data_IF_430324733310
#
_entry.id   IF_430324733310
#
_cell.length_a   1.000
_cell.length_b   1.000
_cell.length_c   1.000
_cell.angle_alpha   90.00
_cell.angle_beta   90.00
_cell.angle_gamma   90.00
#
_symmetry.space_group_name_H-M   'P 1'
#
loop_
_entity.id
_entity.type
_entity.pdbx_description
1 polymer ?
#
# COMPACT_ATOMS: atom_id res chain seq x y z
N UNK A 1 -7.66 -2.44 -14.12
CA UNK A 1 -7.69 -1.18 -14.02
C UNK A 1 -8.20 -0.59 -15.07
N UNK A 2 -8.88 0.32 -14.18
CA UNK A 2 -9.94 1.23 -15.30
C UNK A 2 -9.16 1.64 -15.98
N UNK A 3 -9.36 1.86 -17.53
CA UNK A 3 -8.42 2.56 -18.71
C UNK A 3 -8.95 3.98 -18.80
N UNK A 4 -10.14 4.61 -18.36
CA UNK A 4 -10.74 6.20 -18.18
C UNK A 4 -9.87 6.95 -17.36
N UNK A 5 -9.16 6.46 -16.25
CA UNK A 5 -8.64 7.38 -15.21
C UNK A 5 -6.70 6.75 -15.41
N UNK A 6 -6.94 6.00 -15.89
CA UNK A 6 -5.23 5.77 -16.75
C UNK A 6 -4.95 7.42 -17.46
N UNK A 7 -5.92 7.04 -18.50
CA UNK A 7 -6.03 7.99 -19.85
C UNK A 7 -5.86 9.87 -19.35
N UNK A 8 -6.99 10.08 -18.71
CA UNK A 8 -7.23 11.60 -17.61
C UNK A 8 -5.69 11.67 -16.90
N UNK A 9 -5.19 10.90 -16.41
CA UNK A 9 -3.98 10.97 -15.63
C UNK A 9 -2.91 11.37 -16.79
N UNK A 10 -2.79 10.52 -17.56
CA UNK A 10 -1.74 10.38 -18.40
C UNK A 10 -2.22 12.17 -19.39
N UNK A 11 -3.59 12.14 -19.52
CA UNK A 11 -3.12 13.82 -20.64
C UNK A 11 -2.38 15.02 -19.73
N UNK A 12 -2.70 14.53 -18.14
CA UNK A 12 -2.34 15.87 -17.19
C UNK A 12 -1.19 15.76 -17.37
N UNK A 13 -0.31 14.70 -16.95
CA UNK A 13 1.30 14.61 -16.99
C UNK A 13 1.44 15.53 -18.29
N UNK A 14 0.99 15.23 -19.64
CA UNK A 14 1.36 15.52 -20.83
C UNK A 14 1.61 16.89 -20.60
N UNK A 15 0.06 17.67 -20.30
CA UNK A 15 -0.02 19.06 -20.47
C UNK A 15 0.50 20.01 -19.35
N UNK A 16 1.01 19.32 -17.80
CA UNK A 16 1.63 19.84 -17.14
C UNK A 16 3.30 19.73 -16.78
N UNK A 17 3.47 18.84 -17.64
CA UNK A 17 4.90 17.81 -17.26
C UNK A 17 5.33 18.08 -16.01
N UNK A 18 4.35 17.55 -15.14
CA UNK A 18 4.60 17.69 -13.46
C UNK A 18 4.57 16.11 -12.95
N UNK A 19 4.46 15.55 -11.87
CA UNK A 19 4.19 14.49 -11.34
C UNK A 19 2.80 15.35 -9.61
N UNK A 20 1.73 15.42 -9.79
CA UNK A 20 1.18 16.54 -9.00
C UNK A 20 0.56 15.58 -7.70
N UNK A 21 0.80 14.00 -7.66
CA UNK A 21 0.82 13.37 -6.30
C UNK A 21 1.88 12.46 -5.97
N UNK A 22 2.48 12.29 -4.97
CA UNK A 22 2.73 10.96 -4.69
C UNK A 22 2.10 9.84 -4.66
N UNK A 23 3.37 8.44 -4.93
CA UNK A 23 2.76 7.38 -4.43
C UNK A 23 3.18 6.81 -3.07
N UNK A 24 2.02 6.14 -2.73
CA UNK A 24 2.06 5.99 -1.41
C UNK A 24 2.52 4.11 -0.88
N UNK A 25 4.16 4.47 -0.50
CA UNK A 25 4.63 2.82 -0.54
C UNK A 25 4.67 2.57 0.81
N UNK A 26 4.41 1.20 0.96
CA UNK A 26 5.37 0.53 2.50
C UNK A 26 5.93 -0.35 2.52
N UNK A 27 6.89 -0.45 3.73
CA UNK A 27 7.87 -1.37 3.58
C UNK A 27 8.04 -1.72 4.73
N UNK A 28 8.88 -2.99 5.48
CA UNK A 28 9.07 -3.14 6.49
C UNK A 28 10.65 -3.29 6.96
N UNK A 29 10.84 -2.61 8.19
CA UNK A 29 12.33 -2.09 8.50
C UNK A 29 11.96 -2.38 10.23
N UNK A 30 12.08 -3.51 11.39
CA UNK A 30 11.95 -3.35 12.63
C UNK A 30 13.12 -2.62 12.99
N UNK A 31 13.92 -2.79 12.27
CA UNK A 31 15.67 -2.31 13.00
C UNK A 31 15.31 -0.44 12.72
N UNK A 32 14.70 0.16 11.95
CA UNK A 32 14.50 1.16 11.85
C UNK A 32 15.88 1.95 11.22
N UNK A 33 16.34 1.16 10.39
CA UNK A 33 17.53 1.59 10.03
C UNK A 33 18.10 3.04 9.32
N UNK A 34 16.50 3.10 8.06
CA UNK A 34 16.99 4.45 7.65
C UNK A 34 16.20 5.23 8.59
N UNK A 35 14.85 5.43 9.08
CA UNK A 35 14.70 6.12 10.06
C UNK A 35 15.79 6.66 10.95
N UNK A 36 16.00 6.07 11.35
CA UNK A 36 17.86 6.14 12.40
C UNK A 36 18.47 7.10 11.73
N UNK A 37 19.14 6.96 9.67
CA UNK A 37 19.71 7.88 9.09
C UNK A 37 19.20 9.48 9.49
N UNK A 38 17.85 8.88 9.09
CA UNK A 38 17.28 10.19 8.43
C UNK A 38 16.92 11.41 9.74
N UNK A 39 16.78 11.21 11.24
CA UNK A 39 16.18 11.67 12.38
C UNK A 39 17.62 11.89 12.79
N UNK A 40 18.13 11.07 13.49
CA UNK A 40 19.46 10.94 14.07
C UNK A 40 19.39 10.42 15.32
N UNK A 41 19.49 9.48 15.95
CA UNK A 41 18.76 8.77 17.00
C UNK A 41 20.13 8.94 18.16
N UNK A 42 19.41 9.34 19.63
CA UNK A 42 20.48 9.66 20.66
C UNK A 42 19.87 8.30 21.47
N UNK A 43 21.16 8.22 22.12
CA UNK A 43 21.26 6.66 23.44
C UNK A 43 20.04 6.09 24.11
N UNK A 44 19.08 7.49 24.17
CA UNK A 44 17.74 7.73 24.80
C UNK A 44 16.29 7.47 23.59
N UNK A 45 16.81 7.36 22.35
CA UNK A 45 16.11 7.12 21.28
C UNK A 45 15.09 8.00 20.79
N UNK A 46 15.73 9.39 21.39
CA UNK A 46 15.12 10.48 20.35
C UNK A 46 15.65 10.92 19.38
N UNK A 47 15.29 11.51 18.62
CA UNK A 47 15.57 12.01 17.20
C UNK A 47 16.39 13.29 17.99
N UNK A 48 17.97 13.35 17.31
CA UNK A 48 18.80 13.89 17.53
C UNK A 48 19.22 15.66 16.08
N UNK A 49 18.14 15.15 15.26
CA UNK A 49 18.44 16.34 14.31
C UNK A 49 16.99 17.25 14.02
N UNK A 50 17.62 18.63 14.61
CA UNK A 50 16.47 19.25 14.41
C UNK A 50 15.50 19.12 12.84
N UNK A 51 14.33 19.09 13.19
CA UNK A 51 13.64 19.57 11.78
C UNK A 51 13.85 21.11 10.89
N UNK A 52 13.86 20.99 9.90
CA UNK A 52 14.05 22.21 8.89
C UNK A 52 12.60 23.50 9.04
N UNK A 53 11.73 22.00 9.07
CA UNK A 53 10.39 22.76 9.39
C UNK A 53 9.74 22.18 10.25
N UNK A 54 8.33 22.68 10.95
CA UNK A 54 8.28 22.07 11.82
C UNK A 54 6.61 22.53 12.13
N UNK A 55 5.78 22.58 11.87
CA UNK A 55 4.16 23.25 11.80
C UNK A 55 3.16 22.81 12.63
N UNK A 56 2.55 23.57 13.23
CA UNK A 56 1.35 22.60 14.32
C UNK A 56 -0.12 23.18 13.71
N UNK A 57 -0.71 21.96 13.14
CA UNK A 57 -1.99 22.38 12.49
C UNK A 57 -3.17 22.62 13.41
N UNK A 58 -4.21 22.73 12.44
CA UNK A 58 -5.85 23.29 13.54
C UNK A 58 -6.24 21.82 14.48
N UNK A 59 -5.58 20.71 14.25
CA UNK A 59 -6.31 19.45 15.43
C UNK A 59 -4.76 19.37 16.00
N UNK A 60 -3.50 20.07 16.61
CA UNK A 60 -2.86 20.08 17.32
C UNK A 60 -1.73 19.03 16.74
N UNK A 61 -1.66 18.59 15.53
CA UNK A 61 -0.65 17.66 14.72
C UNK A 61 0.20 18.49 14.54
N UNK A 62 1.55 18.18 15.41
CA UNK A 62 2.92 18.41 14.58
C UNK A 62 3.26 17.79 13.78
N UNK A 63 3.47 18.57 12.74
CA UNK A 63 4.20 18.20 10.98
C UNK A 63 5.51 18.67 11.14
N UNK A 64 6.65 17.70 10.74
CA UNK A 64 7.83 17.99 10.82
C UNK A 64 8.46 17.54 9.87
N UNK A 65 9.43 18.03 9.10
CA UNK A 65 10.20 18.27 7.69
C UNK A 65 11.96 18.11 7.86
N UNK A 66 12.35 17.21 7.18
CA UNK A 66 13.65 17.49 6.97
C UNK A 66 13.91 17.26 5.92
N UNK A 67 15.09 18.34 5.32
CA UNK A 67 15.45 18.38 4.07
C UNK A 67 16.85 17.22 4.67
N UNK A 68 17.08 16.67 3.59
CA UNK A 68 18.04 15.96 3.27
C UNK A 68 18.90 15.97 2.00
N UNK A 69 20.26 16.83 2.10
CA UNK A 69 21.12 17.13 0.67
C UNK A 69 22.48 16.83 0.59
N UNK A 70 23.03 16.08 1.38
CA UNK A 70 24.00 15.35 1.98
C UNK A 70 24.50 14.06 0.93
N UNK A 71 24.87 13.82 0.31
CA UNK A 71 24.95 13.32 -0.82
C UNK A 71 25.69 11.34 -0.14
N UNK A 72 26.21 11.36 1.14
CA UNK A 72 27.00 10.35 1.18
C UNK A 72 25.58 10.11 2.49
N UNK A 73 24.95 10.70 2.99
CA UNK A 73 23.71 10.40 4.18
C UNK A 73 22.93 9.53 3.48
N UNK A 74 22.71 10.11 1.81
CA UNK A 74 21.51 9.63 1.37
C UNK A 74 22.17 7.97 0.36
N UNK A 75 23.11 8.38 0.30
CA UNK A 75 23.94 6.79 -0.24
C UNK A 75 23.35 5.95 0.55
N UNK A 76 23.66 6.45 2.17
CA UNK A 76 23.57 4.84 3.30
C UNK A 76 21.54 4.53 3.51
N UNK A 77 21.40 5.60 2.87
CA UNK A 77 19.64 5.37 2.81
C UNK A 77 18.88 4.94 2.26
N UNK A 78 19.75 4.89 0.88
CA UNK A 78 19.75 3.95 -0.58
C UNK A 78 20.12 2.71 -0.07
N UNK A 79 21.16 2.68 0.59
CA UNK A 79 22.05 1.09 0.55
C UNK A 79 21.14 0.75 1.65
N UNK A 80 20.57 1.01 2.81
CA UNK A 80 19.70 0.69 3.93
C UNK A 80 17.71 0.46 3.35
N UNK A 81 17.59 0.56 2.36
CA UNK A 81 16.25 0.58 1.25
C UNK A 81 16.46 -0.54 0.16
N UNK A 82 17.58 -0.54 -0.63
CA UNK A 82 18.07 -1.50 -1.46
C UNK A 82 17.26 -3.18 -1.26
N UNK A 83 17.20 -3.86 -0.07
CA UNK A 83 16.91 -4.78 -0.19
C UNK A 83 15.52 -5.12 0.63
N UNK A 84 14.63 -3.94 0.85
CA UNK A 84 12.97 -3.54 1.36
C UNK A 84 12.34 -3.86 0.00
N UNK A 85 11.46 -4.72 0.20
CA UNK A 85 10.12 -5.14 -0.45
C UNK A 85 9.43 -4.17 -0.49
N UNK A 86 9.09 -3.72 -1.32
CA UNK A 86 7.93 -2.07 -1.50
C UNK A 86 6.86 -2.48 -1.59
N UNK A 87 5.48 -1.97 -1.07
CA UNK A 87 4.37 -2.54 -1.41
C UNK A 87 3.20 -1.19 -1.43
N UNK A 88 2.68 -1.00 -2.67
CA UNK A 88 2.07 0.05 -2.98
C UNK A 88 0.76 0.21 -2.18
N UNK A 89 0.90 1.05 -1.38
CA UNK A 89 -0.75 1.19 -0.16
C UNK A 89 -1.71 2.38 -1.28
N UNK A 90 -1.14 3.60 -1.70
CA UNK A 90 -1.99 3.72 -2.38
C UNK A 90 -1.43 4.83 -4.05
N UNK A 91 -2.31 5.02 -4.94
CA UNK A 91 -1.87 5.61 -6.05
C UNK A 91 -1.22 4.57 -7.13
N UNK A 92 -1.91 3.09 -7.45
CA UNK A 92 -1.29 2.36 -8.23
C UNK A 92 -1.67 2.56 -9.49
N UNK A 93 -2.66 3.28 -9.90
CA UNK A 93 -3.15 4.01 -10.92
C UNK A 93 -2.13 5.22 -11.87
N UNK A 94 -1.71 6.17 -10.34
CA UNK A 94 -0.63 6.90 -10.73
C UNK A 94 0.77 6.15 -11.25
N UNK A 95 1.15 5.32 -10.45
CA UNK A 95 2.36 4.35 -10.22
C UNK A 95 2.59 3.72 -12.67
N UNK A 96 1.29 3.27 -12.79
CA UNK A 96 1.35 2.81 -13.87
C UNK A 96 1.31 3.73 -15.23
N UNK A 97 0.66 4.77 -14.43
CA UNK A 97 0.11 6.09 -15.55
C UNK A 97 1.58 7.25 -16.13
N UNK A 98 2.34 6.70 -14.71
CA UNK A 98 3.81 7.20 -14.33
C UNK A 98 4.96 6.63 -15.85
N UNK A 99 4.87 5.08 -15.23
CA UNK A 99 5.44 4.40 -15.90
C UNK A 99 5.49 4.40 -17.39
N UNK A 100 4.05 4.59 -18.37
CA UNK A 100 3.50 4.56 -19.57
C UNK A 100 4.10 5.82 -20.09
N UNK A 101 3.57 7.12 -19.29
CA UNK A 101 4.35 8.34 -19.44
C UNK A 101 5.62 8.07 -19.84
N UNK A 102 6.77 8.10 -18.61
CA UNK A 102 8.30 7.36 -19.01
C UNK A 102 8.45 6.94 -20.29
N UNK A 103 7.71 5.89 -20.57
CA UNK A 103 8.20 5.00 -21.97
C UNK A 103 7.50 5.48 -22.93
N UNK A 104 6.87 6.62 -22.74
CA UNK A 104 6.48 7.55 -24.33
C UNK A 104 7.52 8.91 -24.89
N UNK A 105 8.39 8.96 -23.31
CA UNK A 105 9.29 10.42 -23.39
C UNK A 105 10.51 9.45 -23.37
N UNK A 106 10.96 8.32 -23.10
CA UNK A 106 11.82 7.79 -23.55
C UNK A 106 12.15 7.21 -24.75
N UNK A 107 10.73 7.05 -25.85
CA UNK A 107 10.83 6.66 -27.01
C UNK A 107 10.87 8.00 -27.76
N UNK A 108 10.64 9.33 -27.22
CA UNK A 108 10.74 10.95 -28.27
C UNK A 108 12.00 10.93 -28.16
N UNK A 109 12.66 11.22 -26.78
CA UNK A 109 13.36 11.37 -26.68
C UNK A 109 14.93 10.41 -27.34
N UNK A 110 14.75 9.24 -27.59
CA UNK A 110 15.95 8.55 -28.10
C UNK A 110 17.03 7.60 -27.12
N UNK A 111 16.22 7.74 -25.47
CA UNK A 111 17.15 7.98 -24.16
C UNK A 111 16.35 6.22 -23.46
N UNK A 112 17.15 5.69 -23.56
CA UNK A 112 16.57 4.52 -22.79
C UNK A 112 16.34 4.95 -21.22
N UNK A 113 15.03 3.97 -20.46
CA UNK A 113 14.77 3.98 -19.19
C UNK A 113 15.75 3.57 -18.23
N UNK A 114 16.58 2.98 -18.53
CA UNK A 114 17.75 2.06 -18.28
C UNK A 114 17.16 0.66 -18.25
N UNK A 115 17.72 -0.26 -17.81
CA UNK A 115 17.68 -1.73 -17.73
C UNK A 115 16.71 -2.44 -16.45
N UNK A 116 16.45 -2.61 -16.52
CA UNK A 116 15.12 -3.91 -15.67
C UNK A 116 16.37 -4.00 -14.23
N UNK A 117 16.37 -3.65 -13.15
CA UNK A 117 17.20 -4.65 -12.66
C UNK A 117 17.02 -5.95 -12.03
N UNK A 118 17.91 -6.68 -12.16
CA UNK A 118 17.38 -8.30 -11.66
C UNK A 118 17.15 -7.75 -9.81
N UNK A 119 15.97 -8.28 -9.36
CA UNK A 119 15.27 -8.42 -8.29
C UNK A 119 16.26 -8.60 -7.05
N UNK A 120 16.71 -9.89 -7.34
CA UNK A 120 18.00 -10.45 -7.01
C UNK A 120 19.34 -9.85 -6.85
N UNK A 121 19.97 -9.06 -7.88
CA UNK A 121 21.19 -8.31 -7.79
C UNK A 121 20.73 -7.53 -6.82
N UNK A 122 21.88 -7.68 -5.92
CA UNK A 122 22.35 -6.06 -5.21
C UNK A 122 22.98 -4.92 -5.95
N UNK A 123 21.81 -4.27 -5.62
CA UNK A 123 22.21 -2.86 -5.90
C UNK A 123 23.81 -1.97 -5.48
N UNK A 124 23.93 -1.89 -6.26
CA UNK A 124 25.29 -0.84 -6.30
C UNK A 124 24.49 0.68 -6.13
N UNK A 125 25.00 1.44 -4.75
CA UNK A 125 24.68 2.74 -4.54
C UNK A 125 24.77 3.59 -5.84
N UNK A 126 25.82 3.02 -7.06
CA UNK A 126 25.98 3.79 -8.60
C UNK A 126 25.32 3.86 -9.59
N UNK A 127 23.90 2.53 -9.49
CA UNK A 127 23.07 2.50 -9.72
C UNK A 127 21.71 3.44 -9.64
N UNK A 128 21.97 4.26 -9.02
CA UNK A 128 20.67 5.31 -8.23
C UNK A 128 21.14 6.53 -8.25
N UNK A 129 22.01 7.11 -9.49
CA UNK A 129 22.59 8.43 -10.45
C UNK A 129 21.05 8.81 -11.10
N UNK A 130 21.21 9.91 -10.66
CA UNK A 130 20.11 10.86 -11.85
C UNK A 130 19.36 9.96 -12.83
N UNK A 131 17.98 9.98 -12.77
CA UNK A 131 17.61 9.80 -13.89
C UNK A 131 17.58 10.03 -15.41
N UNK A 132 18.03 9.16 -16.53
CA UNK A 132 18.01 9.38 -17.75
C UNK A 132 17.09 10.49 -18.15
N UNK A 133 16.31 11.02 -18.00
CA UNK A 133 15.38 12.22 -17.44
C UNK A 133 14.61 12.69 -16.92
N UNK A 134 13.95 13.49 -16.88
CA UNK A 134 13.00 14.47 -15.39
C UNK A 134 11.99 13.08 -15.13
N UNK A 135 11.57 12.59 -16.41
CA UNK A 135 10.02 11.99 -16.56
C UNK A 135 10.30 10.22 -15.64
N UNK A 136 11.90 9.60 -15.86
CA UNK A 136 12.10 8.47 -15.58
C UNK A 136 11.67 8.03 -14.39
N UNK A 137 11.62 9.75 -13.51
CA UNK A 137 11.90 9.15 -12.11
C UNK A 137 10.27 9.89 -11.61
N UNK A 138 9.97 9.35 -10.37
CA UNK A 138 8.51 9.85 -9.70
C UNK A 138 8.75 10.05 -8.30
N UNK A 139 8.40 10.85 -7.74
CA UNK A 139 8.82 11.10 -6.29
C UNK A 139 7.38 10.40 -5.40
N UNK A 140 7.55 9.43 -4.48
CA UNK A 140 7.58 8.44 -3.65
C UNK A 140 7.27 9.09 -2.49
N UNK A 141 6.38 8.20 -1.40
CA UNK A 141 6.17 8.71 -0.04
C UNK A 141 6.58 7.59 0.61
N UNK A 142 7.94 6.82 1.49
CA UNK A 142 7.85 5.75 2.08
C UNK A 142 7.74 5.11 3.61
N UNK A 143 6.90 4.80 3.62
CA UNK A 143 6.31 4.54 5.26
C UNK A 143 6.74 3.17 5.63
N UNK A 144 7.27 2.83 7.22
CA UNK A 144 8.12 1.88 7.71
C UNK A 144 6.19 1.09 8.11
N UNK A 145 5.71 -0.28 7.74
CA UNK A 145 5.06 -0.54 8.20
C UNK A 145 5.24 -0.99 10.28
N UNK A 146 6.42 -1.38 10.43
CA UNK A 146 6.96 -1.45 12.39
C UNK A 146 6.64 -0.28 12.51
N UNK A 147 6.54 0.70 12.08
CA UNK A 147 6.47 2.69 12.75
C UNK A 147 5.35 1.98 13.62
N UNK A 148 5.33 2.87 14.98
CA UNK A 148 4.25 2.91 16.16
C UNK A 148 3.72 4.03 15.15
N UNK A 149 2.12 3.86 15.35
CA UNK A 149 1.28 4.53 15.25
C UNK A 149 0.31 5.09 13.99
N UNK A 150 0.95 3.79 12.85
CA UNK A 150 0.55 3.51 11.84
C UNK A 150 -1.23 2.66 12.35
N UNK A 151 -1.99 3.08 12.07
CA UNK A 151 -3.51 2.75 11.90
C UNK A 151 -3.90 2.15 10.43
N UNK A 152 -4.23 0.87 10.37
CA UNK A 152 -4.58 0.21 9.07
C UNK A 152 -6.16 0.34 9.29
N UNK A 153 -6.69 0.97 8.92
CA UNK A 153 -8.65 1.22 8.97
C UNK A 153 -9.02 0.03 8.59
N UNK A 154 -10.04 -0.73 8.90
CA UNK A 154 -10.80 -1.48 8.01
C UNK A 154 -11.70 -0.87 7.11
N UNK A 155 -11.59 -1.63 5.97
CA UNK A 155 -12.33 -0.67 4.39
C UNK A 155 -13.77 -1.88 4.40
N UNK A 156 -15.01 -1.24 4.54
CA UNK A 156 -15.85 -1.63 4.86
C UNK A 156 -16.70 -1.38 3.06
N UNK A 157 -17.74 -2.47 3.06
CA UNK A 157 -18.12 -2.35 1.94
C UNK A 157 -20.21 -2.12 2.15
N UNK A 158 -20.36 -1.35 1.10
CA UNK A 158 -21.61 -1.77 1.22
C UNK A 158 -22.60 -2.16 -0.38
N UNK A 159 -22.83 -3.12 -0.11
CA UNK A 159 -23.54 -3.36 -1.29
C UNK A 159 -25.31 -3.08 -1.11
N UNK A 160 -25.87 -2.22 -2.53
CA UNK A 160 -26.93 -1.83 -2.99
C UNK A 160 -27.53 -2.18 -3.87
N UNK A 161 -28.69 -1.77 -4.63
CA UNK A 161 -29.89 -2.45 -5.43
C UNK A 161 -29.89 -3.74 -6.04
N UNK A 162 -29.36 -4.52 -4.77
CA UNK A 162 -30.08 -5.94 -4.96
C UNK A 162 -31.56 -6.46 -4.78
N UNK A 163 -31.93 -6.89 -6.47
CA UNK A 163 -33.75 -6.87 -6.44
C UNK A 163 -33.52 -7.88 -5.19
N UNK A 164 -34.58 -8.78 -4.80
CA UNK A 164 -35.17 -9.53 -4.31
C UNK A 164 -34.25 -10.39 -3.02
N UNK A 165 -33.39 -9.52 -2.54
CA UNK A 165 -32.21 -10.22 -1.62
C UNK A 165 -32.82 -10.66 -0.66
N UNK A 166 -32.46 -12.04 -0.19
CA UNK A 166 -33.09 -12.86 0.83
C UNK A 166 -31.82 -13.38 1.51
N UNK A 167 -31.63 -12.72 2.92
CA UNK A 167 -29.94 -13.15 3.80
C UNK A 167 -30.27 -14.76 4.09
N UNK A 168 -31.40 -15.13 4.00
CA UNK A 168 -31.19 -16.69 3.98
C UNK A 168 -30.72 -17.74 2.79
N UNK A 169 -31.26 -17.29 1.45
CA UNK A 169 -30.60 -17.49 0.40
C UNK A 169 -29.44 -17.31 0.38
N UNK A 170 -29.06 -16.10 1.15
CA UNK A 170 -27.28 -15.74 1.26
C UNK A 170 -26.66 -16.43 1.88
N UNK A 171 -27.12 -16.64 3.27
CA UNK A 171 -25.98 -17.90 4.12
C UNK A 171 -26.26 -18.80 3.57
N UNK A 172 -27.37 -19.43 3.20
CA UNK A 172 -26.95 -20.91 2.81
C UNK A 172 -26.33 -21.24 1.48
N UNK A 173 -25.57 -20.21 0.92
CA UNK A 173 -24.66 -20.15 -0.26
C UNK A 173 -23.61 -20.24 0.38
N UNK A 174 -23.61 -19.22 1.24
CA UNK A 174 -22.28 -18.84 1.82
C UNK A 174 -21.47 -19.81 2.91
N UNK A 175 -22.33 -20.82 3.33
CA UNK A 175 -22.24 -22.26 3.91
C UNK A 175 -21.26 -23.09 2.99
N UNK A 176 -21.24 -23.09 1.59
CA UNK A 176 -20.54 -23.71 0.80
C UNK A 176 -19.26 -23.67 1.34
N UNK A 177 -18.75 -22.38 1.65
CA UNK A 177 -16.88 -21.70 1.79
C UNK A 177 -17.04 -21.07 2.98
N UNK A 178 -17.80 -21.03 3.64
CA UNK A 178 -17.62 -20.40 5.38
C UNK A 178 -18.96 -21.30 6.38
N UNK A 179 -17.37 -21.19 7.14
CA UNK A 179 -18.54 -21.38 8.59
C UNK A 179 -19.44 -20.12 9.04
N UNK A 180 -20.38 -20.03 8.95
CA UNK A 180 -21.63 -18.63 9.62
C UNK A 180 -21.81 -18.88 10.98
N UNK A 181 -21.82 -18.21 11.39
CA UNK A 181 -22.11 -17.30 12.86
C UNK A 181 -22.92 -16.46 13.23
N UNK A 182 -24.28 -16.55 13.96
CA UNK A 182 -25.18 -15.34 13.76
C UNK A 182 -24.49 -14.61 15.18
N UNK A 183 -24.21 -13.41 15.11
CA UNK A 183 -24.17 -12.38 15.92
C UNK A 183 -25.15 -11.54 16.55
N UNK A 184 -25.42 -11.01 17.80
CA UNK A 184 -26.24 -10.37 18.80
C UNK A 184 -26.04 -8.95 18.03
N UNK A 185 -24.92 -8.67 18.01
CA UNK A 185 -25.13 -7.21 17.28
C UNK A 185 -23.88 -6.86 16.30
N UNK A 186 -23.76 -5.81 15.20
CA UNK A 186 -22.52 -5.40 14.30
C UNK A 186 -20.98 -4.86 15.23
N UNK A 187 -20.73 -5.48 16.01
CA UNK A 187 -19.28 -5.38 16.66
C UNK A 187 -18.45 -5.74 16.08
N UNK A 188 -17.18 -5.15 16.06
CA UNK A 188 -15.81 -5.75 15.36
C UNK A 188 -15.07 -6.52 15.98
N UNK A 189 -15.76 -7.02 17.13
CA UNK A 189 -14.38 -7.52 18.15
C UNK A 189 -14.37 -9.17 18.26
N UNK A 190 -15.69 -10.04 17.82
CA UNK A 190 -16.07 -10.82 17.38
C UNK A 190 -14.61 -11.11 15.97
N UNK A 191 -14.57 -9.95 14.81
CA UNK A 191 -13.96 -10.07 14.17
C UNK A 191 -12.78 -10.29 13.93
N UNK A 192 -12.25 -9.04 14.87
CA UNK A 192 -10.80 -9.39 15.19
C UNK A 192 -10.23 -9.94 15.83
N UNK A 193 -11.09 -10.83 16.52
CA UNK A 193 -10.46 -12.01 17.29
C UNK A 193 -10.33 -13.05 16.54
N UNK A 194 -10.89 -13.07 15.35
CA UNK A 194 -10.95 -14.19 14.27
C UNK A 194 -9.67 -14.48 13.63
N UNK A 195 -9.15 -15.48 13.77
CA UNK A 195 -7.93 -15.87 12.78
C UNK A 195 -8.42 -16.17 11.63
N UNK A 196 -7.27 -15.68 10.53
CA UNK A 196 -7.38 -16.27 9.27
C UNK A 196 -8.53 -14.68 8.32
N UNK A 197 -9.26 -15.48 7.41
CA UNK A 197 -9.83 -14.66 6.49
C UNK A 197 -11.04 -15.11 7.02
N UNK A 198 -12.05 -13.76 7.70
CA UNK A 198 -13.41 -13.76 7.81
C UNK A 198 -13.82 -12.16 7.64
N UNK A 199 -14.68 -12.05 7.56
CA UNK A 199 -15.96 -10.93 7.85
C UNK A 199 -16.73 -10.86 8.41
N UNK A 200 -17.16 -10.00 8.51
CA UNK A 200 -18.63 -9.37 8.99
C UNK A 200 -19.92 -8.83 8.16
N UNK A 201 -20.66 -9.83 7.97
CA UNK A 201 -21.85 -9.37 7.15
C UNK A 201 -22.95 -9.14 8.33
N UNK A 202 -23.39 -7.57 8.37
CA UNK A 202 -24.80 -6.77 8.24
C UNK A 202 -25.74 -6.93 7.39
N UNK A 203 -26.66 -7.15 7.82
CA UNK A 203 -27.90 -7.57 6.66
C UNK A 203 -29.33 -6.81 8.12
N UNK A 204 -30.39 -6.32 6.93
CA UNK A 204 -31.64 -5.84 8.13
C UNK A 204 -32.01 -6.99 8.75
N UNK A 205 -31.82 -8.30 8.44
CA UNK A 205 -32.56 -9.52 9.21
C UNK A 205 -31.46 -9.66 10.23
N UNK A 206 -29.84 -9.22 10.40
CA UNK A 206 -29.54 -9.91 11.37
C UNK A 206 -27.82 -9.44 11.04
N UNK A 207 -26.92 -9.93 12.15
CA UNK A 207 -25.67 -9.89 12.07
C UNK A 207 -24.99 -11.34 11.72
N UNK A 208 -23.95 -11.73 10.64
CA UNK A 208 -23.32 -12.73 10.87
C UNK A 208 -21.66 -12.35 10.41
N UNK A 209 -20.93 -13.83 11.43
CA UNK A 209 -19.45 -13.58 11.21
C UNK A 209 -19.32 -14.87 10.11
N UNK A 210 -18.79 -14.50 9.19
CA UNK A 210 -18.57 -15.79 8.23
C UNK A 210 -16.90 -15.64 8.05
N UNK A 211 -16.46 -16.82 8.41
CA UNK A 211 -15.09 -17.18 8.42
C UNK A 211 -14.85 -18.16 7.51
N UNK A 212 -14.04 -18.01 6.77
CA UNK A 212 -13.71 -18.90 5.32
C UNK A 212 -12.66 -20.14 6.14
N UNK A 213 -13.49 -20.89 5.04
CA UNK A 213 -12.89 -22.33 4.98
C UNK A 213 -11.46 -22.53 4.17
N UNK A 214 -10.17 -23.24 4.80
CA UNK A 214 -8.97 -22.80 4.35
C UNK A 214 -9.08 -23.17 2.67
N UNK A 215 -9.84 -24.41 2.34
CA UNK A 215 -10.18 -24.71 0.98
C UNK A 215 -10.85 -23.98 0.02
N UNK A 216 -11.44 -23.24 0.60
CA UNK A 216 -11.84 -22.06 -0.31
C UNK A 216 -11.38 -21.18 -0.45
N UNK A 217 -10.27 -20.57 0.76
CA UNK A 217 -9.60 -19.37 0.04
C UNK A 217 -8.28 -20.24 -1.08
N UNK A 218 -8.14 -21.17 -0.75
CA UNK A 218 -6.76 -22.10 -1.79
C UNK A 218 -7.54 -21.87 -2.99
N UNK A 219 -8.50 -22.23 -2.99
CA UNK A 219 -9.67 -22.24 -4.20
C UNK A 219 -9.84 -20.78 -4.76
N UNK A 220 -9.86 -20.06 -4.18
CA UNK A 220 -10.23 -18.03 -4.52
C UNK A 220 -9.29 -17.76 -4.71
N UNK A 221 -7.98 -18.27 -4.21
CA UNK A 221 -6.38 -17.38 -4.44
C UNK A 221 -5.47 -18.48 -4.83
N UNK A 222 -5.59 -19.22 -5.94
CA UNK A 222 -4.37 -20.02 -6.98
C UNK A 222 -3.27 -19.73 -6.78
N UNK A 223 -2.02 -19.98 -6.32
CA UNK A 223 -0.73 -19.43 -6.35
C UNK A 223 -0.72 -18.37 -5.75
N UNK A 224 -1.65 -18.06 -4.63
CA UNK A 224 -0.71 -17.07 -3.55
C UNK A 224 -0.01 -17.80 -2.27
N UNK A 225 0.96 -17.95 -2.13
CA UNK A 225 1.39 -18.37 -1.08
C UNK A 225 0.87 -18.21 0.09
N UNK A 226 0.52 -18.62 1.59
CA UNK A 226 -0.38 -18.74 2.92
C UNK A 226 0.11 -17.97 3.51
N UNK A 227 1.73 -17.12 3.66
CA UNK A 227 1.97 -16.33 4.65
C UNK A 227 1.66 -15.02 3.90
N UNK A 228 1.59 -14.91 2.80
CA UNK A 228 0.99 -13.75 1.83
C UNK A 228 -0.44 -13.11 2.18
N UNK A 229 -1.15 -14.06 2.66
CA UNK A 229 -2.63 -13.82 2.91
C UNK A 229 -2.24 -12.93 4.18
N UNK A 230 -2.30 -11.72 3.41
CA UNK A 230 -2.60 -10.40 4.27
C UNK A 230 -4.22 -10.53 4.67
N UNK A 231 -4.60 -10.00 5.83
CA UNK A 231 -6.09 -9.71 5.87
C UNK A 231 -6.92 -8.82 5.26
N UNK A 232 -5.98 -7.65 4.75
CA UNK A 232 -6.22 -6.98 3.45
C UNK A 232 -6.95 -7.38 2.16
N UNK A 233 -6.32 -9.23 1.60
CA UNK A 233 -7.04 -9.95 1.13
C UNK A 233 -7.91 -10.58 1.42
N UNK A 234 -8.84 -10.78 2.58
CA UNK A 234 -9.88 -10.77 2.83
C UNK A 234 -10.98 -11.09 1.77
N UNK A 235 -10.76 -9.55 1.19
CA UNK A 235 -12.37 -9.06 0.77
C UNK A 235 -11.95 -9.98 -0.62
N UNK A 236 -10.86 -9.65 -1.34
CA UNK A 236 -10.58 -10.31 -2.69
C UNK A 236 -11.07 -11.60 -3.10
N UNK A 237 -11.03 -12.31 -1.51
CA UNK A 237 -10.81 -14.05 -0.87
C UNK A 237 -12.48 -14.27 -1.21
N UNK A 238 -13.20 -13.08 -0.82
CA UNK A 238 -14.98 -13.21 -0.59
C UNK A 238 -15.85 -12.54 -2.04
N UNK A 239 -14.92 -11.85 -2.77
CA UNK A 239 -15.59 -11.28 -4.19
C UNK A 239 -15.29 -12.42 -5.28
N UNK A 240 -14.20 -13.07 -5.06
CA UNK A 240 -14.62 -14.23 -6.13
C UNK A 240 -15.03 -15.52 -5.68
#
# INVERSE_FOLDING_TARGET
TFPKHTSDRLALFKATRAYCEQIYKLYSDPAFTAEKLIFGVSKDGKDTRPADLAITDEYGVVHRVWKLTDPALINLIVTAMADKKLIIADGHHRYETSVAYAQERSAQLKLPLGEPVDPDEKLSPSHLLAPPFPEAAMMMTFVNMDAPGITILPTHRVVFGLKNFKTAEFLAKAEEFFSVTSLASADLEPLNATEGTAFLVVTKDGNHLLKARPDAVKAALPGIPARQGLKAQSQTTFIR
#
